data_IF_268949034954
#
_entry.id   IF_268949034954
#
_cell.length_a   1.000
_cell.length_b   1.000
_cell.length_c   1.000
_cell.angle_alpha   90.00
_cell.angle_beta   90.00
_cell.angle_gamma   90.00
#
_symmetry.space_group_name_H-M   'P 1'
#
loop_
_entity.id
_entity.type
_entity.pdbx_description
1 polymer ?
#
# COMPACT_ATOMS: atom_id res chain seq x y z
N UNK A 1 -9.67 2.54 21.80
CA UNK A 1 -10.66 2.17 20.58
C UNK A 1 -10.77 0.53 21.03
N UNK A 2 -12.52 0.82 20.12
CA UNK A 2 -13.02 -0.96 20.68
C UNK A 2 -12.26 -1.63 20.15
N UNK A 3 -12.59 -3.15 19.99
CA UNK A 3 -11.65 -4.34 19.05
C UNK A 3 -12.71 -4.39 17.68
N UNK A 4 -13.78 -3.96 17.72
CA UNK A 4 -14.87 -3.48 16.86
C UNK A 4 -14.42 -2.84 15.90
N UNK A 5 -13.98 -1.64 15.93
CA UNK A 5 -14.02 -0.54 15.17
C UNK A 5 -12.36 -1.31 14.22
N UNK A 6 -11.58 -1.77 15.23
CA UNK A 6 -10.37 -2.03 14.20
C UNK A 6 -10.74 -2.79 13.06
N UNK A 7 -11.51 -4.08 13.41
CA UNK A 7 -12.14 -5.78 12.14
C UNK A 7 -12.42 -4.64 11.16
N UNK A 8 -12.96 -3.38 11.30
CA UNK A 8 -13.65 -1.92 10.46
C UNK A 8 -13.20 -0.80 10.02
N UNK A 9 -12.14 -0.98 9.64
CA UNK A 9 -11.38 0.92 8.99
C UNK A 9 -12.62 1.63 8.53
N UNK A 10 -12.84 2.46 8.68
CA UNK A 10 -13.67 3.63 8.13
C UNK A 10 -13.04 4.14 8.00
N UNK A 11 -13.25 5.67 7.40
CA UNK A 11 -13.00 7.25 7.42
C UNK A 11 -14.00 7.92 9.16
N UNK A 12 -14.94 7.34 9.55
CA UNK A 12 -16.34 7.95 10.37
C UNK A 12 -15.66 7.08 11.60
N UNK A 13 -14.51 6.21 11.87
CA UNK A 13 -13.91 5.85 13.31
C UNK A 13 -12.47 6.15 13.48
N UNK A 14 -12.35 7.28 12.18
CA UNK A 14 -10.98 7.66 12.36
C UNK A 14 -9.55 6.72 11.91
N UNK A 15 -9.98 5.36 11.59
CA UNK A 15 -8.79 4.46 10.90
C UNK A 15 -8.33 5.16 9.77
N UNK A 16 -9.06 5.59 9.25
CA UNK A 16 -8.75 6.02 7.26
C UNK A 16 -8.90 7.27 7.27
N UNK A 17 -7.59 7.83 6.39
CA UNK A 17 -7.68 9.60 6.73
C UNK A 17 -8.58 9.64 5.32
N UNK A 18 -9.47 10.75 5.58
CA UNK A 18 -10.26 10.94 4.47
C UNK A 18 -9.97 11.31 2.98
N UNK A 19 -9.66 10.74 1.98
CA UNK A 19 -8.83 10.81 1.12
C UNK A 19 -10.15 10.54 -0.15
N UNK A 20 -10.28 11.27 -1.03
CA UNK A 20 -11.67 11.55 -1.89
C UNK A 20 -10.62 10.41 -3.24
N UNK A 21 -11.71 9.74 -3.29
CA UNK A 21 -11.50 8.44 -4.64
C UNK A 21 -10.57 7.85 -4.46
N UNK A 22 -10.06 7.23 -2.90
CA UNK A 22 -9.03 6.35 -2.70
C UNK A 22 -9.52 5.45 -2.96
N UNK A 23 -10.65 4.97 -1.64
CA UNK A 23 -11.02 3.72 -1.59
C UNK A 23 -12.02 3.22 -2.54
N UNK A 24 -12.15 1.67 -2.47
CA UNK A 24 -13.34 0.67 -3.21
C UNK A 24 -14.52 1.41 -3.51
N UNK A 25 -15.04 2.00 -2.46
CA UNK A 25 -16.49 2.83 -2.33
C UNK A 25 -17.10 3.43 -3.33
N UNK A 26 -15.51 4.59 -3.35
CA UNK A 26 -15.80 5.94 -4.29
C UNK A 26 -15.03 5.79 -5.74
N UNK A 27 -15.61 6.96 -6.50
CA UNK A 27 -14.96 7.35 -7.83
C UNK A 27 -13.80 7.41 -7.77
N UNK A 28 -13.27 6.67 -8.26
CA UNK A 28 -11.19 6.69 -8.42
C UNK A 28 -10.79 8.00 -8.96
N UNK A 29 -10.29 8.91 -8.07
CA UNK A 29 -9.66 10.06 -8.46
C UNK A 29 -8.25 10.61 -8.63
N UNK A 30 -7.56 9.43 -7.13
CA UNK A 30 -6.00 9.47 -6.78
C UNK A 30 -5.06 8.40 -7.97
N UNK A 31 -3.82 9.50 -8.20
CA UNK A 31 -3.41 8.93 -9.54
C UNK A 31 -2.90 7.08 -9.11
N UNK A 32 -2.00 7.11 -8.29
CA UNK A 32 -1.32 6.09 -7.76
C UNK A 32 -0.85 6.13 -5.88
N UNK A 33 -0.62 5.19 -5.06
CA UNK A 33 -0.28 4.74 -4.37
C UNK A 33 1.33 4.47 -4.57
N UNK A 34 2.12 5.40 -3.59
CA UNK A 34 4.11 4.99 -3.03
C UNK A 34 3.67 4.49 -2.42
N UNK A 35 4.36 2.76 -2.11
CA UNK A 35 4.75 2.05 -0.76
C UNK A 35 6.02 2.22 -0.62
N UNK A 36 6.03 2.71 0.70
CA UNK A 36 7.85 3.15 1.45
C UNK A 36 8.18 1.64 1.34
N UNK A 37 8.18 0.99 2.31
CA UNK A 37 8.68 -0.30 2.78
C UNK A 37 7.39 -1.16 3.55
N UNK A 38 8.32 -2.80 3.57
CA UNK A 38 7.09 -3.53 4.32
C UNK A 38 6.43 -3.79 5.53
N UNK A 39 6.55 -2.84 6.49
CA UNK A 39 6.04 -2.81 8.02
C UNK A 39 4.49 -2.74 7.89
N UNK A 40 3.80 -3.68 8.59
CA UNK A 40 2.53 -3.66 8.66
C UNK A 40 1.29 -2.43 8.76
N UNK A 41 2.26 -1.30 9.27
CA UNK A 41 1.94 -0.20 9.93
C UNK A 41 1.99 0.78 7.99
N UNK A 42 2.57 0.09 7.20
CA UNK A 42 2.69 0.71 5.77
C UNK A 42 1.29 0.27 4.98
N UNK A 43 1.55 -0.83 4.81
CA UNK A 43 0.59 -1.22 4.06
C UNK A 43 -0.31 -2.49 4.51
N UNK A 44 -1.05 -2.57 5.49
CA UNK A 44 -1.43 -3.22 6.46
C UNK A 44 -3.01 -3.24 5.99
N UNK A 45 -3.27 -2.10 5.53
CA UNK A 45 -4.71 -1.23 5.15
C UNK A 45 -4.95 -1.17 3.83
N UNK A 46 -3.89 -1.54 2.61
CA UNK A 46 -3.69 -1.53 1.70
C UNK A 46 -4.73 -2.12 0.19
N UNK A 47 -5.33 -3.17 1.03
CA UNK A 47 -6.19 -3.79 0.32
C UNK A 47 -7.76 -3.15 0.38
N UNK A 48 -7.56 -1.87 0.68
CA UNK A 48 -8.98 -0.90 0.78
C UNK A 48 -8.83 0.32 0.17
N UNK A 49 -7.98 0.16 -0.83
CA UNK A 49 -7.75 0.84 -2.09
C UNK A 49 -8.08 0.52 -3.35
N UNK A 50 -8.72 1.47 -3.96
CA UNK A 50 -9.58 1.03 -5.40
C UNK A 50 -8.84 0.69 -6.15
N UNK A 51 -9.34 -0.93 -6.58
CA UNK A 51 -8.94 -1.46 -7.77
C UNK A 51 -8.03 -0.77 -8.86
N UNK A 52 -8.84 0.07 -9.19
CA UNK A 52 -8.45 1.10 -10.67
C UNK A 52 -7.14 1.47 -10.23
N UNK A 53 -6.72 1.87 -9.03
CA UNK A 53 -5.57 2.93 -8.49
C UNK A 53 -4.12 2.06 -8.66
N UNK A 54 -3.10 2.22 -9.39
CA UNK A 54 -2.09 1.27 -9.23
C UNK A 54 -1.04 1.59 -8.00
N UNK A 55 -0.37 0.60 -7.69
CA UNK A 55 0.19 0.59 -6.56
C UNK A 55 1.59 0.29 -6.79
N UNK A 56 2.75 1.24 -6.67
CA UNK A 56 4.03 1.68 -6.59
C UNK A 56 4.87 1.16 -4.99
N UNK A 57 5.88 -0.26 -5.40
CA UNK A 57 6.37 -0.69 -4.41
C UNK A 57 7.65 -0.87 -4.82
N UNK A 58 8.88 -1.29 -3.98
CA UNK A 58 10.05 -2.11 -4.47
C UNK A 58 10.15 -3.60 -4.77
N UNK A 59 10.61 -4.16 -5.36
CA UNK A 59 10.76 -5.57 -5.91
C UNK A 59 11.16 -6.14 -4.36
N UNK A 60 11.91 -5.91 -3.28
CA UNK A 60 12.13 -6.07 -1.72
C UNK A 60 11.02 -6.04 -1.21
N UNK A 61 10.22 -4.86 -0.93
CA UNK A 61 9.01 -4.45 -0.24
C UNK A 61 7.82 -5.96 -0.72
N UNK A 62 8.17 -5.63 -1.87
CA UNK A 62 6.26 -6.66 -2.57
C UNK A 62 6.89 -8.31 -1.70
N UNK A 63 8.20 -8.93 -2.53
CA UNK A 63 8.73 -9.66 -1.52
C UNK A 63 8.43 -10.35 -0.05
N UNK A 64 8.95 -9.15 0.69
CA UNK A 64 8.68 -9.61 2.08
C UNK A 64 7.12 -9.37 2.54
N UNK A 65 6.43 -8.40 1.97
CA UNK A 65 4.82 -8.42 1.92
C UNK A 65 4.36 -10.23 1.59
N UNK A 66 4.63 -10.52 0.23
CA UNK A 66 4.08 -12.12 0.05
C UNK A 66 4.68 -13.21 1.04
N UNK A 67 6.00 -12.82 1.42
CA UNK A 67 6.39 -13.84 2.44
C UNK A 67 5.42 -13.77 3.68
N UNK A 68 4.92 -12.62 4.08
CA UNK A 68 4.80 -12.15 5.35
C UNK A 68 3.33 -12.91 5.45
N UNK A 69 2.28 -12.50 4.45
CA UNK A 69 0.89 -13.10 3.98
C UNK A 69 1.10 -14.55 4.08
N UNK A 70 1.91 -15.01 4.09
CA UNK A 70 2.19 -16.38 4.75
C UNK A 70 1.40 -17.09 6.34
N UNK A 71 2.27 -15.79 7.03
CA UNK A 71 1.95 -15.87 8.17
C UNK A 71 0.65 -15.04 8.66
N UNK A 72 0.65 -14.16 8.11
CA UNK A 72 -0.51 -13.20 8.91
C UNK A 72 -2.11 -13.36 8.70
N UNK A 73 -2.81 -13.83 9.30
CA UNK A 73 -4.07 -14.37 9.03
C UNK A 73 -5.39 -13.28 9.32
N UNK A 74 -4.82 -12.13 9.32
CA UNK A 74 -5.62 -11.02 9.19
C UNK A 74 -6.36 -10.51 7.72
N UNK A 75 -7.89 -10.40 7.87
CA UNK A 75 -8.79 -10.47 6.71
C UNK A 75 -8.23 -9.27 6.02
N UNK A 76 -7.78 -8.29 6.19
CA UNK A 76 -7.29 -7.13 5.43
C UNK A 76 -5.60 -7.62 4.60
N UNK A 77 -4.98 -8.30 5.48
CA UNK A 77 -3.92 -9.08 4.90
C UNK A 77 -4.05 -9.91 3.88
N UNK A 78 -4.90 -10.82 4.12
CA UNK A 78 -5.38 -12.09 3.23
C UNK A 78 -5.50 -11.51 1.43
N UNK A 79 -6.16 -10.37 1.37
CA UNK A 79 -6.48 -10.21 0.65
C UNK A 79 -5.20 -8.96 -0.45
N UNK A 80 -4.32 -8.76 0.42
CA UNK A 80 -2.99 -7.70 -0.29
C UNK A 80 -3.20 -8.20 -1.73
N UNK A 81 -3.74 -6.95 -2.71
CA UNK A 81 -3.90 -6.64 -3.76
C UNK A 81 -2.26 -6.61 -4.63
N UNK A 82 -1.58 -7.86 -4.34
CA UNK A 82 -0.31 -7.87 -5.07
C UNK A 82 -0.62 -7.43 -6.58
N UNK A 83 -1.42 -8.41 -7.23
CA UNK A 83 -2.36 -8.19 -8.57
C UNK A 83 -1.91 -6.94 -9.23
N UNK A 84 -2.49 -5.96 -8.49
CA UNK A 84 -2.62 -4.65 -8.72
C UNK A 84 -1.53 -3.58 -8.41
N UNK A 85 -0.40 -4.50 -7.69
CA UNK A 85 0.95 -3.73 -7.80
C UNK A 85 2.24 -3.53 -9.00
N UNK A 86 2.55 -2.64 -8.98
CA UNK A 86 3.68 -2.43 -10.44
C UNK A 86 5.00 -1.79 -9.78
N UNK A 87 5.79 -3.00 -9.42
CA UNK A 87 7.27 -2.78 -8.71
C UNK A 87 8.42 -1.89 -9.56
N UNK A 88 9.03 -1.35 -9.07
CA UNK A 88 10.62 -0.64 -9.35
C UNK A 88 11.36 -1.44 -8.37
N UNK A 89 12.94 -0.70 -8.96
CA UNK A 89 13.98 -1.49 -8.43
C UNK A 89 14.51 -0.01 -7.84
N UNK A 90 15.58 0.32 -6.73
CA UNK A 90 16.14 1.42 -6.40
C UNK A 90 17.60 1.68 -7.28
N UNK A 91 18.23 0.61 -7.73
CA UNK A 91 19.01 1.40 -9.30
C UNK A 91 18.42 1.53 -9.88
N UNK A 92 16.93 1.46 -10.47
CA UNK A 92 16.79 2.00 -11.61
C UNK A 92 16.60 3.63 -11.51
N UNK A 93 16.70 4.39 -12.99
CA UNK A 93 16.11 5.88 -13.00
C UNK A 93 15.25 5.94 -12.62
N UNK A 94 14.54 7.32 -12.41
CA UNK A 94 13.45 7.93 -11.71
C UNK A 94 12.09 7.57 -12.61
N UNK A 95 11.36 7.19 -12.15
CA UNK A 95 10.11 6.47 -13.29
C UNK A 95 8.54 7.79 -13.14
N UNK A 96 7.94 7.67 -14.20
CA UNK A 96 6.26 8.72 -14.71
C UNK A 96 5.48 8.24 -13.54
N UNK A 97 4.85 8.82 -12.71
CA UNK A 97 3.50 8.39 -12.38
C UNK A 97 2.49 9.55 -12.75
N UNK A 98 1.55 9.67 -13.71
CA UNK A 98 0.99 10.86 -14.17
C UNK A 98 1.67 12.27 -14.19
N UNK A 99 1.50 12.86 -13.82
CA UNK A 99 2.24 14.40 -14.26
C UNK A 99 3.66 14.70 -12.97
N UNK A 100 3.35 13.38 -12.60
CA UNK A 100 4.69 13.44 -11.55
C UNK A 100 6.38 12.48 -12.13
N UNK A 101 7.33 12.92 -11.69
CA UNK A 101 8.58 12.07 -11.59
C UNK A 101 9.11 11.51 -10.17
N UNK A 102 8.71 10.57 -9.93
CA UNK A 102 9.22 9.62 -8.83
C UNK A 102 10.54 9.19 -8.73
N UNK A 103 11.96 9.62 -7.63
CA UNK A 103 12.81 9.15 -7.72
C UNK A 103 13.29 8.52 -6.67
N UNK A 104 13.42 7.33 -6.31
CA UNK A 104 13.35 6.62 -4.94
C UNK A 104 15.01 6.80 -4.47
N UNK A 105 15.00 6.86 -3.23
CA UNK A 105 16.21 6.86 -3.00
C UNK A 105 16.09 5.53 -1.69
N UNK A 106 17.41 5.03 -1.37
CA UNK A 106 17.44 4.14 -0.32
C UNK A 106 17.84 4.84 1.15
N UNK A 107 17.28 3.97 2.42
CA UNK A 107 16.89 4.33 3.32
C UNK A 107 17.50 3.75 4.53
N UNK A 108 18.34 3.32 5.43
CA UNK A 108 18.19 2.84 6.50
C UNK A 108 17.44 2.64 7.33
N UNK A 109 16.85 1.20 7.45
CA UNK A 109 15.95 0.64 8.24
C UNK A 109 15.44 -0.33 8.50
N UNK A 110 14.61 -0.79 9.90
CA UNK A 110 14.58 -2.04 10.22
C UNK A 110 13.68 -2.79 8.93
N UNK A 111 12.96 -2.49 7.80
CA UNK A 111 12.49 -3.20 7.01
C UNK A 111 13.23 -3.33 6.02
N UNK A 112 13.67 -4.95 5.07
CA UNK A 112 14.79 -4.10 4.13
C UNK A 112 13.74 -4.14 2.67
N UNK A 113 14.97 -3.26 1.70
CA UNK A 113 13.86 -3.19 0.35
C UNK A 113 14.62 -1.36 0.13
#
# INVERSE_FOLDING_TARGET
MDQASIETPSIENGILPNVKGLYADQVPSVTAVILSHAHLDHYGLMSLVHPEIPIYLSRETRALIEVGNIFYTFKQTKKSRMDNCQTFDHLMPPFKVGPFIITPFLMDHSAFG
#
